data_IF_649617916560
#
_entry.id   IF_649617916560
#
_cell.length_a   1.000
_cell.length_b   1.000
_cell.length_c   1.000
_cell.angle_alpha   90.00
_cell.angle_beta   90.00
_cell.angle_gamma   90.00
#
_symmetry.space_group_name_H-M   'P 1'
#
loop_
_entity.id
_entity.type
_entity.pdbx_description
1 polymer ?
#
# COMPACT_ATOMS: atom_id res chain seq x y z
N UNK A 1 12.48 -9.06 6.61
CA UNK A 1 11.77 -7.19 6.60
C UNK A 1 10.74 -7.60 5.11
N UNK A 2 9.24 -7.53 5.66
CA UNK A 2 8.46 -7.69 5.40
C UNK A 2 7.50 -6.43 4.43
N UNK A 3 7.18 -6.59 3.47
CA UNK A 3 6.27 -5.72 3.20
C UNK A 3 6.85 -3.82 2.37
N UNK A 4 6.70 -3.73 3.32
CA UNK A 4 6.90 -2.07 3.80
C UNK A 4 8.11 -1.78 3.02
N UNK A 5 8.49 -1.22 2.48
CA UNK A 5 9.88 -0.41 1.57
C UNK A 5 9.82 0.85 2.88
N UNK A 6 10.94 0.30 3.73
CA UNK A 6 11.49 1.84 4.33
C UNK A 6 12.03 2.75 3.27
N UNK A 7 12.66 2.88 2.24
CA UNK A 7 12.14 3.99 1.25
C UNK A 7 10.97 5.04 1.22
N UNK A 8 9.97 4.28 1.00
CA UNK A 8 8.73 5.08 1.28
C UNK A 8 8.39 5.70 2.43
N UNK A 9 8.80 5.72 3.24
CA UNK A 9 9.02 6.53 4.49
C UNK A 9 9.97 7.43 4.44
N UNK A 10 11.28 7.16 4.29
CA UNK A 10 12.09 8.30 4.06
C UNK A 10 11.83 9.05 3.17
N UNK A 11 11.23 8.89 1.98
CA UNK A 11 10.83 9.53 0.73
C UNK A 11 9.64 10.42 1.42
N UNK A 12 8.80 10.35 2.10
CA UNK A 12 7.78 11.10 2.56
C UNK A 12 7.71 12.00 3.31
N UNK A 13 8.77 11.72 4.31
CA UNK A 13 9.25 12.06 4.99
C UNK A 13 10.34 13.13 4.92
N UNK A 14 11.29 13.38 3.76
CA UNK A 14 11.94 13.53 2.99
C UNK A 14 10.88 15.09 2.24
N UNK A 15 9.95 14.47 2.12
CA UNK A 15 9.01 15.70 1.37
C UNK A 15 8.45 16.54 2.37
N UNK A 16 7.96 15.99 3.11
CA UNK A 16 7.23 17.03 4.54
C UNK A 16 8.03 17.63 5.17
N UNK A 17 9.72 17.37 4.96
CA UNK A 17 10.41 18.31 5.47
C UNK A 17 10.68 19.55 4.59
N UNK A 18 11.05 19.36 3.11
CA UNK A 18 10.83 20.34 2.31
C UNK A 18 9.80 20.79 1.83
N UNK A 19 8.35 20.77 2.69
CA UNK A 19 7.69 21.84 2.46
C UNK A 19 7.32 22.44 3.84
N UNK A 20 8.31 22.28 4.90
CA UNK A 20 7.73 22.77 6.20
C UNK A 20 9.59 24.06 6.07
N UNK A 21 8.93 24.79 5.89
CA UNK A 21 9.86 26.36 6.17
C UNK A 21 10.09 26.61 7.63
N UNK A 22 9.51 26.27 8.41
CA UNK A 22 9.16 26.51 10.08
C UNK A 22 9.33 25.43 11.02
N UNK A 23 10.15 25.04 12.02
CA UNK A 23 9.69 23.49 12.94
C UNK A 23 8.68 24.18 13.49
N UNK A 24 7.47 23.15 14.08
CA UNK A 24 8.02 21.69 13.42
C UNK A 24 6.84 21.78 12.43
N UNK A 25 7.33 20.18 11.94
CA UNK A 25 7.09 19.55 10.51
C UNK A 25 5.24 19.79 10.88
N UNK A 26 4.56 20.57 9.98
CA UNK A 26 3.21 20.88 10.04
C UNK A 26 2.34 19.69 9.89
N UNK A 27 1.14 19.22 10.19
CA UNK A 27 0.64 18.15 9.78
C UNK A 27 0.12 18.05 8.40
N UNK A 28 -0.53 19.44 7.85
CA UNK A 28 -0.81 19.37 6.21
C UNK A 28 0.75 19.05 5.34
N UNK A 29 1.52 19.53 5.73
CA UNK A 29 2.93 19.21 4.81
C UNK A 29 2.57 17.37 5.18
N UNK A 30 3.11 17.13 5.73
CA UNK A 30 2.69 15.19 6.09
C UNK A 30 1.65 14.75 5.13
N UNK A 31 0.27 15.59 5.03
CA UNK A 31 -0.92 15.38 4.75
C UNK A 31 -0.91 15.11 3.04
N UNK A 32 0.08 16.40 2.49
CA UNK A 32 0.64 16.55 0.81
C UNK A 32 1.26 15.67 0.41
N UNK A 33 2.41 15.11 1.70
CA UNK A 33 3.34 14.05 0.53
C UNK A 33 2.64 12.77 0.77
N UNK A 34 1.80 12.48 1.69
CA UNK A 34 0.54 11.14 1.51
C UNK A 34 0.33 11.69 0.41
N UNK A 35 -0.80 12.08 0.17
CA UNK A 35 -1.06 12.67 -1.51
C UNK A 35 -0.83 12.44 -2.35
N UNK A 36 0.16 13.32 -2.76
CA UNK A 36 1.07 13.24 -3.81
C UNK A 36 1.59 11.59 -3.91
N UNK A 37 2.41 10.96 -3.01
CA UNK A 37 2.65 9.64 -3.09
C UNK A 37 1.75 8.44 -3.41
N UNK A 38 0.53 8.98 -3.02
CA UNK A 38 -0.61 7.89 -3.18
C UNK A 38 -1.06 8.01 -4.83
N UNK A 39 -1.01 9.12 -5.35
CA UNK A 39 -1.16 9.23 -7.25
C UNK A 39 -0.62 8.08 -7.78
N UNK A 40 1.00 7.90 -7.57
CA UNK A 40 1.66 7.01 -8.01
C UNK A 40 1.12 5.32 -7.81
N UNK A 41 0.24 5.46 -6.88
CA UNK A 41 -0.25 3.97 -6.62
C UNK A 41 -1.85 3.84 -7.75
N UNK A 42 -2.36 5.04 -7.48
CA UNK A 42 -3.61 4.96 -8.36
C UNK A 42 -3.46 4.98 -9.51
N UNK A 43 -2.28 5.48 -10.57
CA UNK A 43 -1.76 5.24 -11.97
C UNK A 43 -1.46 3.80 -11.79
N UNK A 44 -1.22 3.15 -10.90
CA UNK A 44 -0.27 1.45 -11.24
C UNK A 44 -1.63 0.59 -11.31
N UNK A 45 -2.44 1.30 -10.60
CA UNK A 45 -3.34 -0.24 -10.77
C UNK A 45 -4.81 0.32 -11.93
N UNK A 46 -5.05 -0.70 -12.62
CA UNK A 46 -5.83 -0.83 -13.79
C UNK A 46 -7.55 -1.25 -12.77
N UNK A 47 -8.25 -0.30 -13.77
CA UNK A 47 -9.46 -0.21 -13.15
C UNK A 47 -10.38 -1.30 -13.10
N UNK A 48 -9.98 -2.55 -13.55
CA UNK A 48 -10.40 -4.21 -12.64
C UNK A 48 -9.61 -4.65 -11.56
N UNK A 49 -8.11 -3.98 -11.49
CA UNK A 49 -7.73 -4.66 -9.83
C UNK A 49 -8.02 -4.01 -8.53
N UNK A 50 -8.84 -3.41 -8.39
CA UNK A 50 -9.16 -2.35 -7.70
C UNK A 50 -9.96 -3.23 -6.73
N UNK A 51 -10.90 -4.52 -6.81
CA UNK A 51 -11.48 -5.43 -6.67
C UNK A 51 -10.37 -6.57 -5.95
N UNK A 52 -9.42 -6.65 -6.99
CA UNK A 52 -8.74 -8.14 -6.32
C UNK A 52 -7.90 -7.35 -5.28
N UNK A 53 -7.32 -5.84 -5.22
CA UNK A 53 -6.88 -5.26 -3.93
C UNK A 53 -7.87 -5.05 -3.07
N UNK A 54 -9.28 -5.15 -3.10
CA UNK A 54 -10.54 -5.20 -2.32
C UNK A 54 -10.56 -6.16 -1.15
N UNK A 55 -10.23 -7.48 -2.45
CA UNK A 55 -10.03 -8.85 -1.72
C UNK A 55 -9.24 -9.26 -0.99
N UNK A 56 -7.89 -9.38 -1.58
CA UNK A 56 -6.42 -9.24 -0.71
C UNK A 56 -7.02 -8.79 0.71
N UNK A 57 -6.88 -6.86 0.70
CA UNK A 57 -7.00 -6.58 1.98
C UNK A 57 -8.13 -7.29 3.06
N UNK A 58 -8.90 -8.24 2.54
CA UNK A 58 -9.99 -8.91 3.68
C UNK A 58 -9.65 -10.09 3.67
N UNK A 59 -9.21 -11.10 2.79
CA UNK A 59 -8.64 -12.40 2.75
C UNK A 59 -7.42 -12.76 3.43
N UNK A 60 -6.45 -11.51 3.14
CA UNK A 60 -4.79 -11.51 3.26
C UNK A 60 -4.10 -12.43 2.38
N UNK A 61 -4.55 -13.34 1.14
CA UNK A 61 -4.28 -14.15 0.06
C UNK A 61 -4.14 -13.73 -1.34
N UNK A 62 -3.63 -14.43 -1.87
CA UNK A 62 -3.55 -14.39 -3.44
C UNK A 62 -3.66 -15.49 -3.87
N UNK A 63 -3.99 -15.17 -5.39
CA UNK A 63 -3.74 -16.87 -6.10
C UNK A 63 -2.27 -16.13 -7.10
N UNK A 64 -1.95 -17.16 -7.48
CA UNK A 64 -0.58 -17.33 -8.46
C UNK A 64 -0.82 -17.12 -9.85
N UNK A 65 -1.58 -16.50 -10.11
CA UNK A 65 -2.25 -15.61 -11.66
C UNK A 65 -1.15 -14.43 -11.88
N UNK A 66 -1.33 -13.47 -13.01
CA UNK A 66 -0.73 -13.02 -13.65
C UNK A 66 -1.05 -11.73 -13.36
N UNK A 67 -1.96 -11.09 -12.85
CA UNK A 67 -2.64 -9.95 -12.18
C UNK A 67 -2.14 -9.66 -11.01
N UNK A 68 -2.03 -10.77 -10.09
CA UNK A 68 -1.63 -10.82 -8.57
C UNK A 68 -0.09 -10.58 -8.52
N UNK A 69 0.83 -11.19 -9.79
CA UNK A 69 1.90 -10.52 -9.94
C UNK A 69 2.46 -9.59 -10.44
N UNK A 70 1.38 -8.68 -11.26
CA UNK A 70 1.55 -7.38 -11.83
C UNK A 70 1.21 -6.42 -10.14
N UNK A 71 0.34 -6.71 -9.59
CA UNK A 71 0.40 -5.96 -8.59
C UNK A 71 1.64 -5.59 -7.60
N UNK A 72 2.36 -6.89 -7.58
CA UNK A 72 3.41 -7.09 -6.50
C UNK A 72 4.28 -6.26 -6.96
N UNK A 73 4.26 -6.35 -8.86
CA UNK A 73 5.58 -5.98 -9.31
C UNK A 73 5.50 -4.90 -8.95
N UNK A 74 4.50 -4.24 -9.66
CA UNK A 74 4.06 -2.31 -9.28
C UNK A 74 4.06 -2.29 -7.58
N UNK A 75 4.18 -2.97 -6.34
CA UNK A 75 4.09 -2.70 -5.11
C UNK A 75 2.85 -2.42 -4.84
N UNK A 76 1.87 -2.52 -5.34
CA UNK A 76 0.65 -2.10 -4.89
C UNK A 76 -0.42 -3.42 -4.22
N UNK A 77 0.26 -4.49 -4.40
CA UNK A 77 0.59 -5.67 -3.14
C UNK A 77 1.67 -6.06 -2.46
N UNK A 78 1.90 -6.14 -1.27
CA UNK A 78 3.02 -6.78 -0.33
C UNK A 78 3.21 -7.92 0.13
N UNK A 79 3.90 -8.70 0.33
CA UNK A 79 4.03 -10.02 1.10
C UNK A 79 4.47 -9.66 2.28
N UNK A 80 4.06 -10.35 3.25
CA UNK A 80 4.83 -9.98 4.82
C UNK A 80 5.05 -11.94 5.07
N UNK A 81 5.85 -12.11 6.21
CA UNK A 81 6.93 -12.91 6.50
C UNK A 81 6.50 -12.89 8.34
N UNK A 82 6.46 -14.09 8.46
CA UNK A 82 6.93 -14.07 9.94
C UNK A 82 6.90 -15.82 10.49
N UNK A 83 7.77 -15.79 11.50
CA UNK A 83 7.56 -17.46 12.39
C UNK A 83 6.05 -17.40 13.06
N UNK A 84 5.89 -18.47 12.84
CA UNK A 84 4.77 -19.10 14.25
C UNK A 84 5.48 -19.47 15.40
N UNK A 85 4.45 -19.90 15.91
CA UNK A 85 4.92 -20.68 17.68
C UNK A 85 5.83 -21.98 17.13
N UNK A 86 5.50 -22.55 16.01
CA UNK A 86 6.54 -23.92 15.30
C UNK A 86 7.51 -23.54 14.79
N UNK A 87 7.69 -22.28 14.21
CA UNK A 87 8.72 -22.14 14.03
C UNK A 87 9.11 -22.33 12.18
N UNK A 88 7.65 -21.87 11.77
CA UNK A 88 7.15 -22.69 10.13
C UNK A 88 7.16 -20.99 10.03
N UNK A 89 7.36 -21.05 8.73
CA UNK A 89 7.79 -19.87 7.65
C UNK A 89 6.40 -19.12 7.25
N UNK A 90 5.34 -18.38 7.77
CA UNK A 90 4.56 -18.10 7.16
C UNK A 90 4.26 -16.66 6.77
N UNK A 91 3.36 -16.28 5.65
CA UNK A 91 3.33 -15.49 4.45
C UNK A 91 1.96 -14.89 4.05
N UNK A 92 1.28 -13.91 4.15
CA UNK A 92 0.70 -13.08 3.85
C UNK A 92 0.93 -11.87 3.40
N UNK A 93 -0.09 -11.33 2.63
CA UNK A 93 -0.73 -10.75 1.78
C UNK A 93 -1.42 -9.16 2.22
N UNK A 94 -1.21 -8.25 1.90
CA UNK A 94 -1.59 -7.11 1.96
C UNK A 94 -1.34 -5.90 1.13
N UNK A 95 -2.24 -4.86 0.79
CA UNK A 95 -2.33 -4.16 0.02
C UNK A 95 -0.71 -2.77 0.24
N UNK A 96 -0.65 -1.96 -0.25
CA UNK A 96 0.42 -0.80 -0.14
C UNK A 96 -0.52 0.20 1.06
N UNK A 97 -0.33 0.34 2.48
CA UNK A 97 -0.73 1.63 2.88
C UNK A 97 -1.55 2.69 2.29
N UNK A 98 -0.39 3.43 1.26
CA UNK A 98 -1.33 4.61 0.58
C UNK A 98 -2.37 4.28 -0.17
N UNK A 99 -2.72 3.08 -0.88
CA UNK A 99 -3.32 2.26 -1.45
C UNK A 99 -5.23 2.54 -0.55
N UNK A 100 -5.12 2.56 1.12
CA UNK A 100 -5.75 2.59 1.33
C UNK A 100 -7.09 3.92 1.61
N UNK A 101 -6.14 5.20 0.81
CA UNK A 101 -6.65 6.38 1.01
C UNK A 101 -7.48 6.67 0.13
N UNK A 102 -7.05 5.54 -1.05
CA UNK A 102 -7.45 5.77 -3.04
C UNK A 102 -9.16 6.23 -2.66
N UNK A 103 -10.04 6.55 -3.41
CA UNK A 103 -11.33 6.84 -3.45
C UNK A 103 -11.87 5.20 -4.45
N UNK A 104 -11.50 4.83 -5.51
CA UNK A 104 -11.38 3.45 -6.21
C UNK A 104 -11.49 2.77 -4.97
N UNK A 105 -10.35 2.13 -4.43
CA UNK A 105 -10.08 1.26 -3.40
C UNK A 105 -11.54 1.44 -2.27
N UNK A 106 -11.69 2.28 -2.05
CA UNK A 106 -12.69 2.25 -0.59
C UNK A 106 -14.09 1.89 -1.37
N UNK A 107 -14.32 2.87 -2.45
CA UNK A 107 -15.74 2.02 -3.31
C UNK A 107 -15.41 0.48 -3.47
N UNK A 108 -14.47 -0.06 -4.11
CA UNK A 108 -14.77 -1.56 -4.00
C UNK A 108 -14.59 -2.40 -2.31
N UNK A 109 -13.65 -1.97 -1.65
CA UNK A 109 -14.71 -2.41 -0.60
C UNK A 109 -15.54 -2.17 -0.26
N UNK A 110 -16.73 -1.30 -0.56
CA UNK A 110 -17.83 -1.08 0.02
C UNK A 110 -18.92 -1.77 -0.63
N UNK A 111 -18.41 -2.72 -1.87
CA UNK A 111 -18.96 -3.49 -2.54
C UNK A 111 -18.73 -5.00 -2.80
N UNK A 112 -17.75 -5.28 -1.42
CA UNK A 112 -17.35 -6.59 -1.30
C UNK A 112 -19.09 -6.57 -0.44
N UNK A 113 -19.13 -8.52 -0.49
CA UNK A 113 -19.93 -9.30 0.35
C UNK A 113 -19.62 -9.04 1.91
#
# INVERSE_FOLDING_TARGET
>A
MSGGHVRNLLLLTQDAIGRTEELPIAEKAVRRAITQARDTYRRAVGNHQWCLLAEVSRSKRIINDDQYRSLMFNRCLLEYRYLDDEGEMQRWYDIHPLIQGVPEFKEAVAKLP
#
